data_IF_523460709548
#
_entry.id   IF_523460709548
#
_cell.length_a   1.000
_cell.length_b   1.000
_cell.length_c   1.000
_cell.angle_alpha   90.00
_cell.angle_beta   90.00
_cell.angle_gamma   90.00
#
_symmetry.space_group_name_H-M   'P 1'
#
loop_
_entity.id
_entity.type
_entity.pdbx_description
1 polymer ?
#
# COMPACT_ATOMS: atom_id res chain seq x y z
N UNK A 1 13.01 1.39 -17.12
CA UNK A 1 11.68 1.24 -17.62
C UNK A 1 11.46 0.34 -16.45
N UNK A 2 10.17 0.46 -15.58
CA UNK A 2 10.41 0.13 -14.18
C UNK A 2 9.17 -1.67 -14.02
N UNK A 3 9.29 -2.67 -14.15
CA UNK A 3 8.73 -4.15 -14.07
C UNK A 3 7.70 -3.79 -14.19
N UNK A 4 6.92 -2.92 -13.34
CA UNK A 4 4.85 -2.56 -13.12
C UNK A 4 5.01 -1.38 -13.94
N UNK A 5 5.60 -0.90 -14.88
CA UNK A 5 5.47 0.65 -15.51
C UNK A 5 3.97 0.37 -16.23
N UNK A 6 3.29 1.57 -15.50
CA UNK A 6 1.75 1.78 -15.92
C UNK A 6 0.70 0.80 -15.53
N UNK A 7 0.85 -0.03 -14.18
CA UNK A 7 0.31 -0.88 -14.22
C UNK A 7 -0.37 -0.32 -12.62
N UNK A 8 -1.71 -0.73 -12.76
CA UNK A 8 -2.77 -0.12 -11.38
C UNK A 8 -2.92 -1.13 -10.64
N UNK A 9 -2.50 -0.87 -9.49
CA UNK A 9 -2.58 -1.98 -8.56
C UNK A 9 -3.77 -1.32 -7.14
N UNK A 10 -4.59 -2.30 -6.76
CA UNK A 10 -5.19 -2.10 -5.91
C UNK A 10 -4.48 -2.66 -4.36
N UNK A 11 -3.87 -2.38 -3.07
CA UNK A 11 -3.45 -2.88 -2.39
C UNK A 11 -5.06 -3.54 -0.84
N UNK A 12 -5.59 -4.45 -1.04
CA UNK A 12 -6.13 -4.30 -0.04
C UNK A 12 -5.34 -4.60 1.47
N UNK A 13 -5.43 -4.18 2.39
CA UNK A 13 -5.06 -4.11 3.90
C UNK A 13 -6.12 -5.03 4.55
N UNK A 14 -5.75 -5.87 5.43
CA UNK A 14 -6.83 -6.27 6.47
C UNK A 14 -6.07 -6.63 7.81
N UNK A 15 -6.39 -6.74 8.92
CA UNK A 15 -6.58 -7.40 10.09
C UNK A 15 -5.79 -8.49 10.48
N UNK A 16 -3.99 -8.69 9.67
CA UNK A 16 -2.98 -9.32 10.25
C UNK A 16 -1.63 -8.55 10.86
N UNK A 17 -1.13 -9.42 11.03
CA UNK A 17 0.40 -8.77 11.61
C UNK A 17 1.24 -8.09 10.45
N UNK A 18 1.14 -8.76 9.33
CA UNK A 18 2.17 -8.03 7.94
C UNK A 18 1.38 -6.87 7.75
N UNK A 19 0.21 -6.43 8.57
CA UNK A 19 -0.12 -5.10 7.62
C UNK A 19 0.44 -3.56 8.55
N UNK A 20 1.24 -3.91 9.42
CA UNK A 20 2.90 -2.78 9.41
C UNK A 20 3.75 -2.87 8.67
N UNK A 21 3.45 -3.36 7.76
CA UNK A 21 4.78 -4.18 6.55
C UNK A 21 3.98 -3.32 5.12
N UNK A 22 3.06 -3.08 5.55
CA UNK A 22 2.32 -2.96 3.98
C UNK A 22 2.70 -1.31 3.74
N UNK A 23 2.67 -0.15 3.88
CA UNK A 23 3.09 1.56 3.87
C UNK A 23 4.78 0.63 3.13
N UNK A 24 5.69 -0.09 3.36
CA UNK A 24 6.73 -0.19 2.80
C UNK A 24 6.49 -1.29 1.35
N UNK A 25 5.87 -1.96 1.23
CA UNK A 25 5.31 -2.91 -0.16
C UNK A 25 4.52 -1.89 -0.73
N UNK A 26 3.89 -0.95 -0.43
CA UNK A 26 3.25 0.42 -1.11
C UNK A 26 4.65 1.37 -1.86
N UNK A 27 5.81 1.31 -1.07
CA UNK A 27 6.72 2.20 -1.78
C UNK A 27 7.73 1.21 -2.62
N UNK A 28 7.90 0.30 -2.59
CA UNK A 28 8.51 -0.56 -3.56
C UNK A 28 7.59 -0.76 -4.43
N UNK A 29 6.45 -0.99 -4.66
CA UNK A 29 5.41 -1.01 -6.15
C UNK A 29 4.87 -0.02 -6.94
N UNK A 30 5.27 1.11 -6.12
CA UNK A 30 5.65 2.65 -6.83
C UNK A 30 7.22 2.76 -7.31
N UNK A 31 8.17 2.52 -6.90
CA UNK A 31 9.30 2.16 -7.28
C UNK A 31 9.82 1.32 -8.62
N UNK A 32 8.58 0.05 -8.57
CA UNK A 32 8.60 -0.92 -10.00
C UNK A 32 7.71 -0.03 -11.07
N UNK A 33 7.04 1.44 -10.57
CA UNK A 33 6.16 2.25 -12.13
C UNK A 33 5.00 1.86 -11.78
N UNK A 34 4.15 0.96 -10.64
CA UNK A 34 2.96 0.92 -10.36
C UNK A 34 2.04 2.30 -10.02
N UNK A 35 1.12 2.51 -10.32
CA UNK A 35 0.07 3.62 -9.77
C UNK A 35 -0.70 2.47 -8.52
N UNK A 36 -0.60 2.98 -7.79
CA UNK A 36 -1.04 1.98 -6.39
C UNK A 36 -2.21 2.59 -5.49
N UNK A 37 -3.19 2.17 -5.38
CA UNK A 37 -4.36 2.30 -4.30
C UNK A 37 -4.71 1.44 -3.35
N UNK A 38 -5.08 2.31 -2.29
CA UNK A 38 -4.73 1.21 -0.83
C UNK A 38 -6.60 1.28 -0.40
N UNK A 39 -7.00 0.21 -0.16
CA UNK A 39 -8.26 0.05 0.69
C UNK A 39 -8.00 -1.04 1.80
N UNK A 40 -8.40 -0.25 3.05
CA UNK A 40 -7.87 -1.31 4.45
C UNK A 40 -10.07 -1.57 4.75
N UNK A 41 -9.33 -2.89 6.07
CA UNK A 41 -10.22 -3.00 6.73
C UNK A 41 -9.92 -2.37 8.16
N UNK A 42 -11.47 -2.35 8.62
CA UNK A 42 -11.42 -1.34 10.22
C UNK A 42 -10.38 -2.17 10.91
N UNK A 43 -10.13 -3.56 10.93
CA UNK A 43 -9.02 -4.08 11.83
C UNK A 43 -7.95 -3.62 11.82
N UNK A 44 -7.21 -3.44 10.16
CA UNK A 44 -6.00 -2.72 9.95
C UNK A 44 -5.79 -2.10 10.02
N UNK A 45 -6.84 -0.78 10.77
CA UNK A 45 -6.68 0.59 10.46
C UNK A 45 -6.09 0.40 12.21
N UNK A 46 -6.26 -0.18 13.07
CA UNK A 46 -5.31 -0.57 14.29
C UNK A 46 -4.11 -0.80 14.43
N UNK A 47 -3.66 -1.27 13.07
CA UNK A 47 -2.15 -1.66 13.13
C UNK A 47 -1.38 -0.59 12.10
N UNK A 48 -2.01 -0.01 11.42
CA UNK A 48 -1.84 0.77 10.85
C UNK A 48 -2.89 1.93 10.04
N UNK A 49 -2.30 3.15 10.62
CA UNK A 49 -3.25 4.48 10.25
C UNK A 49 -2.88 4.84 8.94
N UNK A 50 -4.53 5.11 8.54
CA UNK A 50 -4.83 5.21 6.94
C UNK A 50 -3.89 6.36 6.30
N UNK A 51 -3.48 7.26 7.50
CA UNK A 51 -2.72 8.72 7.21
C UNK A 51 -0.97 7.77 6.70
N UNK A 52 -0.99 6.56 6.96
CA UNK A 52 0.26 6.57 6.85
C UNK A 52 0.89 6.45 5.29
N UNK A 53 -0.63 5.65 4.59
CA UNK A 53 -0.43 5.10 2.93
C UNK A 53 -0.85 6.83 2.52
N UNK A 54 -1.07 7.48 2.89
CA UNK A 54 -1.50 8.94 2.52
C UNK A 54 -0.16 9.49 1.70
N UNK A 55 0.59 9.16 2.95
CA UNK A 55 1.93 9.55 2.83
C UNK A 55 3.06 9.07 1.94
N UNK A 56 3.03 8.05 1.46
CA UNK A 56 3.45 6.86 0.46
C UNK A 56 2.86 6.83 -0.88
N UNK A 57 1.61 6.81 -1.28
CA UNK A 57 0.50 6.80 -1.96
C UNK A 57 0.65 7.97 -2.90
N UNK A 58 0.58 9.01 -2.46
CA UNK A 58 1.23 10.89 -3.00
C UNK A 58 2.29 10.42 -4.12
#
# INVERSE_FOLDING_TARGET
MGALDKQRVLLGVTGGIAAYKSPDLVRRLKDAGAEVRVVMTPSATRLVAPTVFQAVSG
#
